data_IF_780573783329
#
_entry.id   IF_780573783329
#
_cell.length_a   1.000
_cell.length_b   1.000
_cell.length_c   1.000
_cell.angle_alpha   90.00
_cell.angle_beta   90.00
_cell.angle_gamma   90.00
#
_symmetry.space_group_name_H-M   'P 1'
#
loop_
_entity.id
_entity.type
_entity.pdbx_description
1 polymer ?
#
# COMPACT_ATOMS: atom_id res chain seq x y z
N UNK A 1 -36.95 -5.03 5.99
CA UNK A 1 -36.01 -5.84 5.59
C UNK A 1 -34.37 -5.03 6.22
N UNK A 2 -33.98 -5.63 7.06
CA UNK A 2 -32.51 -4.65 7.36
C UNK A 2 -31.40 -5.78 6.18
N UNK A 3 -30.69 -4.85 5.71
CA UNK A 3 -30.03 -5.15 4.60
C UNK A 3 -28.30 -5.65 5.45
N UNK A 4 -28.05 -6.89 5.57
CA UNK A 4 -26.80 -7.41 6.61
C UNK A 4 -25.69 -6.83 5.37
N UNK A 5 -24.68 -6.53 5.48
CA UNK A 5 -23.97 -5.96 4.75
C UNK A 5 -22.48 -6.87 5.28
N UNK A 6 -21.97 -7.74 3.87
CA UNK A 6 -21.25 -8.59 4.23
C UNK A 6 -19.42 -7.73 4.40
N UNK A 7 -19.35 -7.39 5.62
CA UNK A 7 -17.85 -6.87 6.08
C UNK A 7 -17.75 -6.58 7.48
N UNK A 8 -16.61 -7.50 8.22
CA UNK A 8 -16.94 -7.36 9.72
C UNK A 8 -16.92 -5.52 9.80
N UNK A 9 -17.51 -5.07 11.11
CA UNK A 9 -17.91 -4.16 11.30
C UNK A 9 -17.14 -3.46 11.94
N UNK A 10 -15.42 -3.96 11.93
CA UNK A 10 -14.39 -3.39 12.55
C UNK A 10 -14.12 -1.68 11.84
N UNK A 11 -15.01 -1.21 12.43
CA UNK A 11 -15.07 0.48 12.13
C UNK A 11 -14.24 1.28 12.23
N UNK A 12 -12.96 0.82 12.86
CA UNK A 12 -11.68 1.88 12.72
C UNK A 12 -10.45 1.20 12.13
N UNK A 13 -10.35 0.13 11.10
CA UNK A 13 -8.89 -0.19 10.08
C UNK A 13 -8.71 0.66 9.54
N UNK A 14 -9.97 1.02 8.91
CA UNK A 14 -9.68 1.35 7.76
C UNK A 14 -10.29 3.02 7.33
N UNK A 15 -9.63 4.11 8.47
CA UNK A 15 -9.95 5.51 8.04
C UNK A 15 -9.29 5.69 6.64
N UNK A 16 -9.49 6.87 5.55
CA UNK A 16 -9.09 7.30 4.23
C UNK A 16 -7.46 7.67 4.17
N UNK A 17 -6.88 6.86 3.94
CA UNK A 17 -5.61 6.99 3.79
C UNK A 17 -4.57 6.24 5.02
N UNK A 18 -5.13 5.17 5.54
CA UNK A 18 -4.28 4.29 6.63
C UNK A 18 -3.60 3.13 5.86
N UNK A 19 -2.20 3.30 6.96
CA UNK A 19 -1.35 2.47 6.39
C UNK A 19 -2.00 0.61 6.56
N UNK A 20 -2.90 0.71 7.23
CA UNK A 20 -3.09 -0.40 7.66
C UNK A 20 -3.40 -1.52 6.86
N UNK A 21 -4.16 -1.18 5.74
CA UNK A 21 -4.90 -1.81 4.09
C UNK A 21 -3.66 -2.57 3.50
N UNK A 22 -2.01 -1.82 4.04
CA UNK A 22 -1.13 -2.61 2.97
C UNK A 22 -1.43 -3.69 3.70
N UNK A 23 -0.96 -4.77 3.11
CA UNK A 23 -1.01 -6.19 3.55
C UNK A 23 0.65 -6.53 3.11
N UNK A 24 1.73 -7.08 4.00
CA UNK A 24 2.85 -7.27 3.68
C UNK A 24 3.12 -8.79 3.70
N UNK A 25 4.22 -8.97 2.71
CA UNK A 25 4.39 -10.21 2.01
C UNK A 25 5.71 -10.34 2.32
N UNK A 26 5.82 -11.80 3.37
CA UNK A 26 7.58 -11.89 3.34
C UNK A 26 8.58 -12.67 2.49
N UNK A 27 9.56 -11.92 1.78
CA UNK A 27 10.17 -12.60 0.93
C UNK A 27 10.80 -13.87 1.31
N UNK A 28 10.71 -14.34 0.16
CA UNK A 28 11.11 -15.91 0.14
C UNK A 28 12.76 -15.96 -0.42
N UNK A 29 13.85 -16.87 0.11
CA UNK A 29 14.76 -16.49 -0.26
C UNK A 29 15.85 -15.03 0.30
N UNK A 30 15.97 -14.83 1.57
CA UNK A 30 16.39 -13.61 2.06
C UNK A 30 17.93 -14.30 2.33
N UNK A 31 18.74 -14.55 1.05
CA UNK A 31 20.32 -14.19 0.98
C UNK A 31 20.53 -12.72 0.93
N UNK A 32 21.43 -12.48 2.34
CA UNK A 32 22.49 -11.80 2.52
C UNK A 32 23.12 -10.98 1.32
N UNK A 33 23.24 -11.83 0.09
CA UNK A 33 23.92 -11.13 -1.06
C UNK A 33 23.36 -10.98 -2.57
N UNK A 34 21.60 -10.40 -2.22
CA UNK A 34 20.92 -10.53 -2.96
C UNK A 34 21.21 -8.75 -3.37
N UNK A 35 21.68 -8.26 -4.24
CA UNK A 35 21.23 -6.91 -4.54
C UNK A 35 20.59 -6.63 -5.86
N UNK A 36 19.79 -5.27 -5.16
CA UNK A 36 18.40 -5.11 -6.67
C UNK A 36 17.25 -4.72 -5.55
N UNK A 37 16.36 -3.81 -6.66
CA UNK A 37 15.48 -2.38 -5.90
C UNK A 37 14.04 -3.42 -6.74
N UNK A 38 12.84 -3.39 -6.37
CA UNK A 38 11.84 -3.44 -6.70
C UNK A 38 11.12 -2.02 -7.33
N UNK A 39 10.66 -2.01 -8.48
CA UNK A 39 10.49 -0.34 -8.83
C UNK A 39 8.93 -0.76 -8.66
N UNK A 40 8.21 0.14 -8.53
CA UNK A 40 6.96 0.49 -8.41
C UNK A 40 6.32 1.74 -9.03
N UNK A 41 5.57 1.83 -9.83
CA UNK A 41 4.67 3.10 -10.67
C UNK A 41 3.61 2.80 -10.34
N UNK A 42 3.12 4.00 -9.26
CA UNK A 42 1.52 4.17 -9.53
C UNK A 42 1.17 5.31 -9.87
N UNK A 43 0.81 5.23 -11.40
CA UNK A 43 0.02 5.96 -12.49
C UNK A 43 -1.31 6.52 -12.10
N UNK A 44 -1.79 6.21 -11.45
CA UNK A 44 -3.15 6.66 -10.29
C UNK A 44 -3.28 6.81 -9.10
N UNK A 45 -2.08 7.70 -8.24
CA UNK A 45 -2.26 8.26 -7.72
C UNK A 45 -2.86 9.66 -7.50
N UNK A 46 -3.79 9.78 -6.57
CA UNK A 46 -5.00 10.90 -6.53
C UNK A 46 -5.01 11.18 -4.85
N UNK A 47 -4.42 12.28 -4.62
CA UNK A 47 -5.17 12.70 -3.37
C UNK A 47 -5.80 13.95 -2.84
N UNK A 48 -6.17 14.71 -1.99
CA UNK A 48 -6.21 16.10 -1.39
C UNK A 48 -5.00 16.47 -1.00
N UNK A 49 -4.63 17.93 -1.72
CA UNK A 49 -3.35 18.81 -0.91
C UNK A 49 -4.34 19.47 0.29
N UNK A 50 -3.03 20.06 0.78
CA UNK A 50 -3.46 20.88 2.13
C UNK A 50 -3.76 22.02 2.13
N UNK A 51 -5.10 22.59 0.44
CA UNK A 51 -5.98 23.42 0.45
C UNK A 51 -7.28 22.43 0.41
N UNK A 52 -7.22 21.00 -0.04
CA UNK A 52 -8.36 20.41 0.02
C UNK A 52 -8.81 20.18 -1.80
N UNK A 53 -7.85 20.54 -2.31
CA UNK A 53 -7.92 20.21 -4.19
C UNK A 53 -7.10 19.06 -4.11
N UNK A 54 -7.98 18.37 -4.83
CA UNK A 54 -7.83 17.34 -5.86
C UNK A 54 -6.57 17.53 -6.34
N UNK A 55 -5.47 16.37 -6.79
CA UNK A 55 -4.32 16.58 -6.92
C UNK A 55 -4.32 15.09 -7.35
N UNK A 56 -3.92 14.66 -8.89
CA UNK A 56 -3.20 13.53 -9.32
C UNK A 56 -1.62 13.77 -9.90
N UNK A 57 -0.87 12.66 -9.41
CA UNK A 57 0.52 12.49 -9.63
C UNK A 57 0.67 11.21 -9.78
N UNK A 58 2.17 10.93 -10.81
CA UNK A 58 2.40 9.80 -10.55
C UNK A 58 3.69 9.46 -10.00
N UNK A 59 3.96 8.62 -8.97
CA UNK A 59 5.08 8.40 -7.95
C UNK A 59 5.01 6.94 -8.60
N UNK A 60 6.92 6.98 -7.99
CA UNK A 60 7.66 5.71 -8.33
C UNK A 60 8.20 5.43 -6.99
N UNK A 61 7.64 4.29 -6.32
CA UNK A 61 8.07 3.47 -5.05
C UNK A 61 9.43 2.56 -5.56
N UNK A 62 9.94 3.06 -4.97
CA UNK A 62 11.40 1.80 -4.84
C UNK A 62 12.01 1.37 -3.32
N UNK A 63 11.35 -0.20 -3.37
CA UNK A 63 11.63 -0.84 -2.69
C UNK A 63 13.02 -1.96 -2.64
N UNK A 64 14.04 -1.46 -2.09
CA UNK A 64 15.17 -2.59 -2.04
C UNK A 64 14.93 -4.65 -1.82
N UNK A 65 15.54 -5.02 -2.42
CA UNK A 65 15.33 -6.41 -2.82
C UNK A 65 15.91 -6.97 -1.33
N UNK A 66 16.73 -6.52 -0.42
CA UNK A 66 17.03 -6.70 0.61
C UNK A 66 16.02 -6.94 1.83
N UNK A 67 15.28 -5.87 1.29
CA UNK A 67 13.85 -5.82 2.42
C UNK A 67 13.65 -7.39 3.09
N UNK A 68 13.21 -7.73 3.84
CA UNK A 68 12.52 -8.43 4.50
C UNK A 68 11.45 -8.76 4.42
N UNK A 69 10.46 -8.00 3.76
CA UNK A 69 9.00 -7.93 3.25
C UNK A 69 8.59 -6.95 1.90
N UNK A 70 8.13 -7.34 1.25
CA UNK A 70 7.34 -6.74 0.12
C UNK A 70 5.99 -6.63 0.51
N UNK A 71 5.13 -5.71 -0.48
CA UNK A 71 3.53 -5.54 -0.33
C UNK A 71 3.17 -6.10 -1.03
N UNK A 72 1.45 -6.75 -0.67
CA UNK A 72 0.86 -6.57 -1.62
C UNK A 72 0.14 -6.62 -3.10
N UNK A 73 -0.17 -6.47 -4.16
CA UNK A 73 -1.00 -5.66 -5.23
C UNK A 73 -2.02 -5.21 -5.36
#
# INVERSE_FOLDING_TARGET
>A
MKTKFLGNNKASINSPGSSKILDPIVRQNQSSAISGVDYWNAYEFSFLDSNRHPLLKVVEIVIPASSARTVES
#
